data_IF_092662181077
#
_entry.id   IF_092662181077
#
_cell.length_a   1.000
_cell.length_b   1.000
_cell.length_c   1.000
_cell.angle_alpha   90.00
_cell.angle_beta   90.00
_cell.angle_gamma   90.00
#
_symmetry.space_group_name_H-M   'P 1'
#
loop_
_entity.id
_entity.type
_entity.pdbx_description
1 polymer ?
#
# COMPACT_ATOMS: atom_id res chain seq x y z
N UNK A 1 -93.03 19.06 30.01
CA UNK A 1 -93.11 17.98 30.46
C UNK A 1 -92.94 16.71 28.93
N UNK A 2 -91.44 16.41 28.84
CA UNK A 2 -90.81 15.07 28.16
C UNK A 2 -92.11 14.85 26.16
N UNK A 3 -90.99 14.33 25.67
CA UNK A 3 -89.72 14.09 25.18
C UNK A 3 -89.96 13.07 23.35
N UNK A 4 -89.13 13.64 22.64
CA UNK A 4 -89.05 13.08 21.46
C UNK A 4 -87.95 13.74 20.17
N UNK A 5 -86.94 13.18 21.34
CA UNK A 5 -85.49 13.66 20.64
C UNK A 5 -84.28 11.95 20.46
N UNK A 6 -85.51 11.09 20.46
CA UNK A 6 -84.79 9.62 20.39
C UNK A 6 -84.79 8.89 19.13
N UNK A 7 -85.56 9.42 18.49
CA UNK A 7 -85.51 8.06 17.03
C UNK A 7 -84.24 8.37 15.99
N UNK A 8 -83.78 9.50 15.66
CA UNK A 8 -82.92 10.14 15.06
C UNK A 8 -81.66 9.60 14.97
N UNK A 9 -80.98 9.70 16.60
CA UNK A 9 -79.51 9.79 16.58
C UNK A 9 -79.60 8.22 16.95
N UNK A 10 -80.57 6.75 16.81
CA UNK A 10 -80.23 5.71 16.82
C UNK A 10 -79.79 5.47 15.41
N UNK A 11 -81.03 5.65 14.54
CA UNK A 11 -80.78 5.77 12.97
C UNK A 11 -79.40 6.20 12.70
N UNK A 12 -78.79 7.14 12.78
CA UNK A 12 -77.48 7.48 12.72
C UNK A 12 -76.97 6.56 13.18
N UNK A 13 -76.37 6.20 14.72
CA UNK A 13 -75.21 5.43 15.39
C UNK A 13 -75.47 3.73 14.25
N UNK A 14 -76.53 3.48 14.01
CA UNK A 14 -76.67 2.21 13.26
C UNK A 14 -76.41 2.28 11.88
N UNK A 15 -76.56 3.44 11.44
CA UNK A 15 -76.56 3.76 9.42
C UNK A 15 -74.46 3.95 9.71
N UNK A 16 -73.83 4.54 10.87
CA UNK A 16 -72.48 4.90 11.39
C UNK A 16 -71.92 3.25 11.13
N UNK A 17 -72.41 2.30 12.01
CA UNK A 17 -72.08 0.90 12.61
C UNK A 17 -71.49 0.55 11.80
N UNK A 18 -73.19 -0.02 10.69
CA UNK A 18 -72.90 -0.43 9.35
C UNK A 18 -71.54 0.32 8.08
N UNK A 19 -71.95 1.26 8.01
CA UNK A 19 -70.23 1.72 7.30
C UNK A 19 -68.75 1.17 8.03
N UNK A 20 -68.87 1.11 8.88
CA UNK A 20 -67.75 0.83 9.48
C UNK A 20 -67.44 -0.82 9.58
N UNK A 21 -68.52 -1.37 9.82
CA UNK A 21 -68.52 -2.86 9.26
C UNK A 21 -68.00 -2.87 8.17
N UNK A 22 -68.71 -2.18 6.76
CA UNK A 22 -68.50 -2.71 5.47
C UNK A 22 -67.19 -2.03 5.13
N UNK A 23 -66.43 -0.75 5.45
CA UNK A 23 -64.91 -0.83 5.56
C UNK A 23 -63.89 -1.76 5.96
N UNK A 24 -64.19 -2.35 7.36
CA UNK A 24 -63.50 -3.68 7.60
C UNK A 24 -63.72 -4.45 7.27
N UNK A 25 -64.92 -5.24 6.55
CA UNK A 25 -64.85 -6.54 5.67
C UNK A 25 -64.27 -6.10 4.10
N UNK A 26 -64.56 -5.11 3.67
CA UNK A 26 -63.58 -4.69 2.42
C UNK A 26 -62.12 -4.93 3.02
N UNK A 27 -61.59 -4.21 3.54
CA UNK A 27 -59.93 -3.74 4.45
C UNK A 27 -59.29 -5.28 4.58
N UNK A 28 -60.21 -5.99 5.24
CA UNK A 28 -59.75 -7.64 5.07
C UNK A 28 -60.03 -8.64 3.91
N UNK A 29 -60.93 -8.44 3.20
CA UNK A 29 -61.00 -8.81 1.55
C UNK A 29 -59.76 -8.47 0.68
N UNK A 30 -59.70 -7.11 0.70
CA UNK A 30 -58.43 -6.78 -0.27
C UNK A 30 -56.88 -7.11 0.80
N UNK A 31 -56.80 -7.13 1.83
CA UNK A 31 -55.58 -7.67 2.46
C UNK A 31 -55.40 -9.16 2.02
N UNK A 32 -56.54 -9.85 2.02
CA UNK A 32 -56.14 -11.22 2.18
C UNK A 32 -55.90 -11.60 0.49
N UNK A 33 -56.58 -11.11 -0.36
CA UNK A 33 -56.14 -11.25 -1.81
C UNK A 33 -54.93 -10.66 -2.34
N UNK A 34 -54.32 -9.88 -1.45
CA UNK A 34 -52.69 -9.26 -1.77
C UNK A 34 -51.96 -10.23 -1.10
N UNK A 35 -51.90 -11.06 -0.05
CA UNK A 35 -51.14 -11.76 0.47
C UNK A 35 -51.39 -13.18 -0.01
N UNK A 36 -52.16 -13.61 -0.65
CA UNK A 36 -52.41 -14.75 -1.37
C UNK A 36 -50.96 -14.73 -2.82
N UNK A 37 -51.10 -13.42 -3.19
CA UNK A 37 -50.66 -13.21 -4.86
C UNK A 37 -49.23 -13.00 -4.32
N UNK A 38 -49.04 -12.76 -3.23
CA UNK A 38 -47.38 -12.30 -2.77
C UNK A 38 -46.75 -13.94 -2.42
N UNK A 39 -47.51 -14.82 -2.16
CA UNK A 39 -46.92 -16.39 -1.85
C UNK A 39 -46.95 -16.82 -3.01
N UNK A 40 -47.73 -16.89 -3.99
CA UNK A 40 -47.54 -17.00 -5.93
C UNK A 40 -46.11 -16.37 -6.03
N UNK A 41 -45.28 -16.48 -5.16
CA UNK A 41 -43.90 -16.42 -6.27
C UNK A 41 -44.01 -17.74 -7.41
N UNK A 42 -43.86 -16.56 -8.63
CA UNK A 42 -43.42 -17.46 -9.67
C UNK A 42 -42.32 -17.96 -10.11
N UNK A 43 -42.99 -19.56 -9.71
CA UNK A 43 -41.60 -20.16 -9.83
C UNK A 43 -41.27 -20.54 -11.64
N UNK A 44 -40.49 -19.55 -11.96
CA UNK A 44 -40.42 -19.19 -13.32
C UNK A 44 -39.20 -21.06 -13.63
N UNK A 45 -40.70 -22.05 -14.13
CA UNK A 45 -40.23 -22.93 -14.71
C UNK A 45 -39.50 -22.93 -16.29
N UNK A 46 -38.27 -23.19 -16.23
CA UNK A 46 -37.25 -23.09 -17.31
C UNK A 46 -36.60 -23.66 -17.60
N UNK A 47 -36.79 -24.64 -19.08
CA UNK A 47 -36.60 -26.02 -19.05
C UNK A 47 -35.55 -25.61 -20.46
N UNK A 48 -34.21 -26.90 -20.23
CA UNK A 48 -32.99 -26.23 -20.78
C UNK A 48 -33.74 -26.82 -22.40
N UNK A 49 -33.06 -25.58 -23.19
CA UNK A 49 -32.99 -25.72 -24.84
C UNK A 49 -34.28 -24.59 -25.13
N UNK A 50 -35.04 -24.05 -24.34
CA UNK A 50 -36.04 -23.02 -24.45
C UNK A 50 -35.68 -21.42 -24.58
N UNK A 51 -36.00 -20.57 -25.59
CA UNK A 51 -35.64 -19.05 -24.93
C UNK A 51 -36.44 -19.00 -23.36
N UNK A 52 -35.86 -18.12 -23.12
CA UNK A 52 -36.64 -18.08 -21.42
C UNK A 52 -37.93 -16.73 -22.10
N UNK A 53 -39.10 -16.89 -21.44
CA UNK A 53 -40.08 -15.82 -21.21
C UNK A 53 -39.88 -14.30 -21.21
N UNK A 54 -38.56 -14.32 -20.69
CA UNK A 54 -38.49 -13.01 -19.78
C UNK A 54 -37.00 -12.98 -19.05
N UNK A 55 -36.52 -11.65 -19.31
CA UNK A 55 -35.03 -11.39 -19.41
C UNK A 55 -34.81 -11.85 -17.81
N UNK A 56 -34.08 -12.42 -17.56
CA UNK A 56 -33.74 -12.80 -15.82
C UNK A 56 -32.12 -12.75 -16.00
N UNK A 57 -31.91 -11.33 -14.27
CA UNK A 57 -30.80 -10.46 -13.88
C UNK A 57 -30.41 -11.83 -13.11
N UNK A 58 -29.36 -11.29 -13.35
CA UNK A 58 -28.11 -12.30 -12.24
C UNK A 58 -28.37 -11.67 -10.70
N UNK A 59 -28.53 -13.21 -9.31
CA UNK A 59 -28.84 -12.03 -8.04
C UNK A 59 -27.71 -11.68 -7.87
N UNK A 60 -26.10 -12.13 -8.00
CA UNK A 60 -25.18 -11.38 -8.36
C UNK A 60 -23.99 -10.80 -9.32
N UNK A 61 -23.68 -10.27 -9.11
CA UNK A 61 -21.90 -10.20 -10.21
C UNK A 61 -21.00 -11.01 -9.68
N UNK A 62 -20.95 -11.57 -10.46
CA UNK A 62 -19.74 -13.12 -10.46
C UNK A 62 -18.72 -12.48 -11.23
N UNK A 63 -17.73 -12.04 -11.45
CA UNK A 63 -16.49 -11.47 -11.95
C UNK A 63 -15.54 -12.68 -11.92
N UNK A 64 -15.48 -13.14 -13.70
CA UNK A 64 -14.82 -14.30 -13.89
C UNK A 64 -12.86 -13.71 -14.50
N UNK A 65 -12.18 -14.00 -13.49
CA UNK A 65 -10.82 -13.52 -13.55
C UNK A 65 -10.13 -14.36 -14.61
N UNK A 66 -10.07 -13.89 -15.83
CA UNK A 66 -9.07 -14.61 -16.88
C UNK A 66 -7.83 -14.76 -17.03
N UNK A 67 -6.93 -15.87 -16.47
CA UNK A 67 -6.15 -16.28 -16.67
C UNK A 67 -4.79 -15.51 -17.86
N UNK A 68 -5.53 -15.56 -18.98
CA UNK A 68 -5.07 -14.99 -20.19
C UNK A 68 -4.76 -13.39 -20.35
N UNK A 69 -6.09 -13.15 -19.79
CA UNK A 69 -6.11 -11.38 -19.79
C UNK A 69 -5.14 -11.28 -18.23
N UNK A 70 -4.81 -11.90 -17.25
CA UNK A 70 -3.70 -11.70 -16.31
C UNK A 70 -2.26 -11.39 -17.07
N UNK A 71 -1.88 -12.62 -17.98
CA UNK A 71 -0.69 -12.77 -18.44
C UNK A 71 -0.50 -11.51 -19.51
N UNK A 72 -1.94 -11.23 -20.23
CA UNK A 72 -1.22 -10.48 -20.89
C UNK A 72 -1.41 -8.95 -20.13
N UNK A 73 -1.97 -8.67 -19.54
CA UNK A 73 -1.86 -7.29 -18.07
C UNK A 73 -0.18 -7.26 -17.62
N UNK A 74 0.10 -8.71 -17.17
CA UNK A 74 1.84 -8.29 -16.84
C UNK A 74 2.66 -8.27 -17.75
N UNK A 75 2.49 -8.79 -19.33
CA UNK A 75 3.23 -8.27 -20.42
C UNK A 75 3.31 -7.12 -20.71
N UNK A 76 2.32 -6.68 -21.00
CA UNK A 76 2.18 -5.02 -21.21
C UNK A 76 2.47 -4.23 -19.83
N UNK A 77 2.87 -4.91 -18.81
CA UNK A 77 3.32 -3.44 -17.32
C UNK A 77 4.87 -4.07 -17.47
N UNK A 78 5.08 -5.10 -17.91
CA UNK A 78 6.60 -5.40 -18.20
C UNK A 78 7.64 -4.45 -19.46
N UNK A 79 6.59 -4.65 -20.99
CA UNK A 79 6.84 -3.80 -21.99
C UNK A 79 6.79 -2.48 -20.97
N UNK A 80 6.17 -1.59 -20.45
CA UNK A 80 5.67 -0.42 -19.93
C UNK A 80 6.66 -0.28 -19.40
N UNK A 81 8.08 -1.14 -18.38
CA UNK A 81 8.73 -0.72 -17.74
C UNK A 81 10.05 0.15 -18.25
N UNK A 82 10.03 1.81 -18.16
CA UNK A 82 11.51 2.36 -19.07
C UNK A 82 12.61 1.75 -18.61
N UNK A 83 13.88 1.54 -19.67
CA UNK A 83 14.85 1.09 -19.50
C UNK A 83 15.28 2.42 -18.31
N UNK A 84 15.91 1.69 -16.97
CA UNK A 84 16.68 2.93 -16.32
C UNK A 84 18.11 2.80 -16.37
N UNK A 85 17.83 3.92 -17.20
CA UNK A 85 19.97 4.10 -17.71
C UNK A 85 20.42 5.03 -16.23
N UNK A 86 21.09 4.42 -15.72
CA UNK A 86 22.13 5.13 -14.54
C UNK A 86 22.72 6.44 -15.47
N UNK A 87 22.70 7.64 -14.90
CA UNK A 87 23.55 9.01 -15.68
C UNK A 87 24.96 8.89 -15.94
N UNK A 88 25.21 9.80 -16.55
CA UNK A 88 26.80 9.26 -16.66
C UNK A 88 27.54 10.01 -15.52
N UNK A 89 27.03 10.20 -15.00
CA UNK A 89 27.64 10.46 -13.17
C UNK A 89 28.72 9.79 -12.38
N UNK A 90 28.63 8.95 -12.89
CA UNK A 90 30.08 7.62 -12.33
C UNK A 90 31.43 7.93 -12.88
N UNK A 91 31.83 9.23 -13.99
CA UNK A 91 32.99 9.94 -13.71
C UNK A 91 33.05 10.90 -12.94
N UNK A 92 32.16 11.51 -12.13
CA UNK A 92 32.01 12.45 -11.17
C UNK A 92 31.90 12.05 -9.51
N UNK A 93 31.60 10.86 -9.71
CA UNK A 93 31.34 9.96 -8.38
C UNK A 93 32.75 9.16 -8.43
N UNK A 94 33.54 8.58 -9.13
CA UNK A 94 34.79 7.99 -8.77
C UNK A 94 35.88 9.35 -8.56
N UNK A 95 35.63 10.34 -8.74
CA UNK A 95 36.41 11.31 -8.75
C UNK A 95 36.38 11.69 -7.58
N UNK A 96 35.05 12.25 -6.70
CA UNK A 96 34.72 12.37 -5.51
C UNK A 96 35.35 11.58 -4.22
N UNK A 97 35.00 10.26 -4.70
CA UNK A 97 35.99 8.73 -3.89
C UNK A 97 37.52 9.01 -3.90
N UNK A 98 38.12 9.22 -4.49
CA UNK A 98 39.12 9.49 -4.53
C UNK A 98 39.77 10.59 -4.09
N UNK A 99 39.49 11.38 -4.50
CA UNK A 99 39.26 13.24 -3.38
C UNK A 99 39.45 12.65 -1.71
N UNK A 100 38.04 12.19 -1.75
CA UNK A 100 38.07 11.38 -0.14
C UNK A 100 39.01 10.85 0.72
N UNK A 101 39.68 9.76 -0.26
CA UNK A 101 40.58 8.98 0.25
C UNK A 101 41.94 9.85 0.13
N UNK A 102 42.31 10.82 -1.19
CA UNK A 102 43.18 11.86 -0.92
C UNK A 102 43.11 12.57 0.38
N UNK A 103 41.92 13.31 0.76
CA UNK A 103 41.88 13.73 2.20
C UNK A 103 42.01 13.22 3.67
N UNK A 104 41.37 12.06 3.54
CA UNK A 104 41.65 11.01 4.67
C UNK A 104 42.84 10.60 4.76
N UNK A 105 44.19 10.59 4.03
CA UNK A 105 45.43 9.66 4.21
C UNK A 105 45.79 11.44 4.48
N UNK A 106 45.78 12.51 3.83
CA UNK A 106 46.40 13.71 4.27
C UNK A 106 46.20 14.06 5.92
N UNK A 107 44.98 13.89 6.17
CA UNK A 107 44.85 13.75 7.63
C UNK A 107 45.68 12.88 8.48
N UNK A 108 45.54 11.95 8.43
CA UNK A 108 46.38 10.75 9.00
C UNK A 108 47.99 10.85 8.86
N UNK A 109 48.49 11.62 7.46
CA UNK A 109 50.10 12.08 7.46
C UNK A 109 50.26 13.17 8.44
N UNK A 110 49.05 14.24 8.94
CA UNK A 110 49.26 14.92 9.91
C UNK A 110 49.58 14.47 11.42
N UNK A 111 48.79 13.37 11.46
CA UNK A 111 48.38 13.07 12.86
C UNK A 111 49.59 12.20 12.75
N UNK A 112 50.27 11.47 11.90
CA UNK A 112 51.42 10.50 12.04
C UNK A 112 52.36 11.82 12.66
N UNK A 113 52.87 12.83 11.76
CA UNK A 113 53.79 14.15 11.84
C UNK A 113 54.09 14.92 13.01
N UNK A 114 52.65 14.68 13.33
CA UNK A 114 52.92 14.89 14.84
C UNK A 114 53.66 14.47 16.20
N UNK A 115 54.13 15.54 16.44
CA UNK A 115 55.51 14.95 17.88
C UNK A 115 55.13 15.54 18.92
N UNK A 116 54.16 16.31 18.91
CA UNK A 116 53.53 17.43 20.49
C UNK A 116 52.25 15.83 20.94
N UNK A 117 51.48 15.27 20.08
CA UNK A 117 50.21 14.28 20.57
C UNK A 117 50.89 12.66 20.94
N UNK A 118 50.73 11.66 21.84
CA UNK A 118 50.97 10.98 22.16
C UNK A 118 50.04 9.65 21.72
N UNK A 119 50.61 8.91 21.62
CA UNK A 119 49.75 7.85 21.43
C UNK A 119 48.08 7.86 21.33
N UNK A 120 47.53 7.96 22.59
CA UNK A 120 46.46 8.06 23.04
C UNK A 120 45.42 9.35 22.08
N UNK A 121 46.17 10.43 22.08
CA UNK A 121 45.59 11.18 20.93
C UNK A 121 45.70 10.98 19.77
N UNK A 122 46.57 10.49 19.16
CA UNK A 122 46.81 10.14 17.61
C UNK A 122 46.08 9.30 17.60
N UNK A 123 45.53 8.00 18.83
CA UNK A 123 44.34 7.44 18.12
C UNK A 123 42.86 7.97 18.49
N UNK A 124 42.69 8.48 19.33
CA UNK A 124 41.45 9.58 19.19
C UNK A 124 41.05 10.07 18.21
N UNK A 125 42.21 10.40 17.51
CA UNK A 125 42.45 11.79 16.22
C UNK A 125 42.07 10.79 14.73
N UNK A 126 42.27 9.53 15.04
CA UNK A 126 42.19 8.53 13.85
C UNK A 126 40.83 7.96 14.05
N UNK A 127 39.84 7.87 14.74
CA UNK A 127 39.06 7.85 15.29
C UNK A 127 37.60 8.28 15.02
N UNK A 128 38.20 9.67 15.25
CA UNK A 128 37.38 11.07 14.79
C UNK A 128 37.54 11.41 13.61
N UNK A 129 38.03 10.41 12.16
CA UNK A 129 37.52 11.25 10.94
C UNK A 129 36.43 10.03 10.87
N UNK A 130 35.12 11.23 9.78
CA UNK A 130 34.17 10.85 9.59
C UNK A 130 34.34 10.04 8.57
N UNK A 131 32.99 9.33 8.77
CA UNK A 131 33.30 8.60 7.89
C UNK A 131 33.83 7.53 7.86
N UNK A 132 34.41 7.02 8.58
CA UNK A 132 35.45 5.78 9.05
C UNK A 132 35.00 5.00 10.65
N UNK A 133 35.29 3.82 10.70
CA UNK A 133 35.04 3.02 11.69
C UNK A 133 36.77 2.41 12.02
N UNK A 134 37.07 3.53 12.77
CA UNK A 134 38.23 2.60 13.21
C UNK A 134 38.32 2.25 14.50
N UNK A 135 38.33 0.78 14.75
CA UNK A 135 38.20 -0.22 16.01
C UNK A 135 40.30 0.65 16.56
N UNK A 136 40.20 0.13 17.99
CA UNK A 136 41.40 0.50 18.93
C UNK A 136 42.70 -0.20 18.36
N UNK A 137 42.47 -1.23 18.10
CA UNK A 137 43.57 -2.37 17.46
C UNK A 137 44.32 -1.44 15.98
N UNK A 138 43.07 -1.52 15.17
CA UNK A 138 43.47 -1.39 14.03
C UNK A 138 44.18 -0.05 13.73
N UNK A 139 43.59 0.84 14.79
CA UNK A 139 44.55 2.64 14.80
C UNK A 139 45.73 2.25 15.25
N UNK A 140 46.17 1.40 16.42
CA UNK A 140 47.69 1.41 16.87
C UNK A 140 48.01 0.23 15.54
N UNK A 141 47.68 -0.40 14.85
CA UNK A 141 48.34 -1.07 14.17
C UNK A 141 49.02 -0.18 13.08
N UNK A 142 47.74 0.30 12.50
CA UNK A 142 48.36 1.90 11.46
C UNK A 142 49.10 2.62 11.80
N UNK A 143 49.64 2.95 13.52
CA UNK A 143 50.13 3.89 14.41
C UNK A 143 51.27 3.41 13.87
N UNK A 144 51.70 2.20 14.03
CA UNK A 144 52.86 1.29 14.12
C UNK A 144 53.42 1.06 13.34
N UNK A 145 52.86 0.98 11.34
CA UNK A 145 53.61 0.82 10.85
C UNK A 145 54.52 2.03 10.04
N UNK A 146 55.71 1.53 9.59
CA UNK A 146 56.76 1.57 9.03
C UNK A 146 56.28 2.83 8.10
N UNK A 147 57.25 3.87 7.92
CA UNK A 147 56.97 4.74 6.83
C UNK A 147 56.77 4.21 5.35
N UNK A 148 57.46 3.03 5.06
CA UNK A 148 57.54 2.30 3.44
C UNK A 148 56.14 1.47 4.13
N UNK A 149 55.70 0.91 4.79
CA UNK A 149 54.87 0.23 4.70
C UNK A 149 53.62 1.00 4.99
N UNK A 150 53.17 2.07 5.04
CA UNK A 150 52.04 2.80 5.36
C UNK A 150 51.72 3.62 3.75
N UNK A 151 53.15 4.14 3.00
CA UNK A 151 52.76 4.57 1.61
C UNK A 151 51.96 3.71 0.86
N UNK A 152 52.75 2.07 1.22
CA UNK A 152 52.14 0.84 0.46
C UNK A 152 50.46 0.51 0.28
N UNK A 153 50.50 0.74 1.76
CA UNK A 153 49.13 0.97 2.19
C UNK A 153 48.29 1.50 1.31
N UNK A 154 48.81 3.26 1.20
CA UNK A 154 47.96 4.37 0.77
C UNK A 154 47.95 4.35 -0.54
N UNK A 155 48.81 3.61 -1.21
CA UNK A 155 49.11 3.84 -2.70
C UNK A 155 48.09 2.50 -3.24
N UNK A 156 47.77 1.19 -2.53
CA UNK A 156 47.30 0.41 -2.84
C UNK A 156 45.22 0.25 -2.51
N UNK A 157 45.06 1.10 -1.31
CA UNK A 157 43.70 1.85 -0.91
C UNK A 157 43.54 2.31 -2.48
N UNK A 158 44.22 3.57 -2.75
CA UNK A 158 44.53 4.71 -3.97
C UNK A 158 43.75 3.97 -5.14
N UNK A 159 44.37 2.72 -4.99
CA UNK A 159 44.32 1.90 -6.20
C UNK A 159 43.00 1.34 -6.54
N UNK A 160 43.09 0.28 -5.53
CA UNK A 160 41.95 -0.41 -5.48
C UNK A 160 40.29 0.37 -5.68
N UNK A 161 40.00 1.94 -4.74
CA UNK A 161 39.23 2.51 -4.91
C UNK A 161 39.27 3.10 -6.28
N UNK A 162 40.45 3.33 -6.87
CA UNK A 162 40.35 3.59 -8.47
C UNK A 162 39.95 2.67 -9.76
N UNK A 163 40.71 1.40 -8.95
CA UNK A 163 39.95 -0.09 -10.08
C UNK A 163 38.22 -0.31 -9.61
N UNK A 164 37.77 -0.06 -8.56
CA UNK A 164 36.03 -0.07 -8.45
C UNK A 164 35.59 1.31 -8.89
N UNK A 165 35.82 2.58 -9.17
CA UNK A 165 35.12 3.46 -9.32
C UNK A 165 34.98 3.21 -11.18
N UNK A 166 35.95 2.87 -11.69
CA UNK A 166 36.27 2.82 -13.21
C UNK A 166 34.95 2.12 -14.11
#
# INVERSE_FOLDING_TARGET
MKSATGQSRWQEMIQSSMLWIFAITLTLGLTLIFSLNLLSSASVTVKEGEPAPEDIFAPRAITFNSDLRLKQAQEEARANVPEQYRQPEGEDIGRQQLQQVAAIFAFMDTVRADTQADEETKLAYLQSIDGLTIEDQMGQDLLSLTSAEYDQVKSEVSRIVGDLMR
#
